data_IF_980234640891
#
_entry.id   IF_980234640891
#
_cell.length_a   1.000
_cell.length_b   1.000
_cell.length_c   1.000
_cell.angle_alpha   90.00
_cell.angle_beta   90.00
_cell.angle_gamma   90.00
#
_symmetry.space_group_name_H-M   'P 1'
#
loop_
_entity.id
_entity.type
_entity.pdbx_description
1 polymer ?
#
# COMPACT_ATOMS: atom_id res chain seq x y z
N UNK A 1 -27.11 36.20 -62.05
CA UNK A 1 -28.60 35.84 -61.13
C UNK A 1 -28.44 36.09 -59.78
N UNK A 2 -29.09 37.43 -59.61
CA UNK A 2 -29.15 37.86 -58.22
C UNK A 2 -30.57 37.82 -57.56
N UNK A 3 -30.29 36.81 -56.53
CA UNK A 3 -32.13 36.89 -55.74
C UNK A 3 -31.35 37.69 -54.18
N UNK A 4 -32.07 38.86 -54.53
CA UNK A 4 -32.48 39.51 -52.87
C UNK A 4 -33.60 39.11 -52.13
N UNK A 5 -33.31 38.57 -50.71
CA UNK A 5 -34.24 38.73 -50.06
C UNK A 5 -34.90 39.57 -48.56
N UNK A 6 -35.69 40.18 -49.00
CA UNK A 6 -35.99 41.39 -48.32
C UNK A 6 -36.19 41.09 -46.92
N UNK A 7 -36.05 41.48 -46.03
CA UNK A 7 -36.58 41.39 -44.39
C UNK A 7 -37.19 42.37 -44.53
N UNK A 8 -38.71 41.54 -43.58
CA UNK A 8 -39.66 42.73 -43.52
C UNK A 8 -39.21 42.85 -41.43
N UNK A 9 -38.96 44.89 -41.56
CA UNK A 9 -39.30 44.64 -40.06
C UNK A 9 -40.36 45.35 -39.68
N UNK A 10 -40.89 44.32 -38.50
CA UNK A 10 -41.85 44.92 -37.53
C UNK A 10 -42.65 43.89 -36.50
N UNK A 11 -42.01 44.27 -35.30
CA UNK A 11 -42.95 44.07 -34.23
C UNK A 11 -41.73 44.17 -32.75
N UNK A 12 -41.93 45.62 -32.24
CA UNK A 12 -41.35 45.90 -31.21
C UNK A 12 -42.53 45.13 -30.29
N UNK A 13 -42.09 44.39 -29.30
CA UNK A 13 -42.66 43.85 -27.95
C UNK A 13 -41.77 43.62 -26.72
N UNK A 14 -41.93 44.76 -26.07
CA UNK A 14 -41.78 45.23 -25.00
C UNK A 14 -41.41 44.15 -24.11
N UNK A 15 -39.80 43.52 -23.41
CA UNK A 15 -39.43 42.98 -22.30
C UNK A 15 -40.14 43.38 -21.19
N UNK A 16 -40.94 42.52 -20.10
CA UNK A 16 -40.40 43.05 -18.60
C UNK A 16 -39.03 43.16 -18.23
N UNK A 17 -38.53 44.03 -17.11
CA UNK A 17 -37.78 44.70 -16.78
C UNK A 17 -37.83 43.38 -15.31
N UNK A 18 -37.37 42.23 -15.31
CA UNK A 18 -37.11 41.46 -14.20
C UNK A 18 -36.33 41.50 -13.52
N UNK A 19 -35.39 42.34 -12.84
CA UNK A 19 -34.29 42.20 -12.17
C UNK A 19 -34.36 40.72 -11.10
N UNK A 20 -33.81 39.72 -11.85
CA UNK A 20 -33.62 38.52 -10.61
C UNK A 20 -32.28 39.05 -9.81
N UNK A 21 -32.36 39.23 -8.78
CA UNK A 21 -30.91 39.39 -8.05
C UNK A 21 -30.83 37.70 -7.79
N UNK A 22 -29.54 37.60 -8.92
CA UNK A 22 -29.14 36.13 -8.60
C UNK A 22 -28.29 36.00 -7.24
N UNK A 23 -28.91 35.35 -6.28
CA UNK A 23 -28.56 35.54 -5.09
C UNK A 23 -27.24 34.38 -5.37
N UNK A 24 -26.02 34.61 -4.96
CA UNK A 24 -24.92 34.07 -5.49
C UNK A 24 -24.87 33.14 -4.13
N UNK A 25 -25.16 31.93 -4.39
CA UNK A 25 -25.32 30.79 -3.55
C UNK A 25 -23.50 30.26 -3.08
N UNK A 26 -23.47 30.45 -2.16
CA UNK A 26 -22.13 30.44 -1.61
C UNK A 26 -21.15 28.93 -2.55
N UNK A 27 -20.39 29.18 -3.15
CA UNK A 27 -19.99 27.86 -3.72
C UNK A 27 -19.26 26.89 -2.15
N UNK A 28 -19.29 27.40 -1.12
CA UNK A 28 -18.24 27.01 0.04
C UNK A 28 -18.60 25.47 0.86
N UNK A 29 -19.94 25.35 0.36
CA UNK A 29 -20.28 24.65 1.50
C UNK A 29 -20.15 22.95 1.39
N UNK A 30 -20.01 22.48 -0.15
CA UNK A 30 -19.78 21.31 -0.39
C UNK A 30 -18.64 20.43 -0.70
N UNK A 31 -17.39 21.26 -0.50
CA UNK A 31 -16.37 20.25 -0.67
C UNK A 31 -15.58 19.78 0.73
N UNK A 32 -16.61 18.64 1.04
CA UNK A 32 -15.58 18.13 1.95
C UNK A 32 -14.68 17.62 1.92
N UNK A 33 -13.03 17.47 2.59
CA UNK A 33 -12.09 16.33 2.30
C UNK A 33 -12.71 15.11 2.67
N UNK A 34 -12.94 14.44 2.09
CA UNK A 34 -12.83 13.10 2.30
C UNK A 34 -11.58 12.42 2.76
N UNK A 35 -11.47 12.19 3.99
CA UNK A 35 -10.14 11.65 4.08
C UNK A 35 -10.38 10.02 3.84
N UNK A 36 -9.04 9.80 2.95
CA UNK A 36 -8.85 8.55 2.44
C UNK A 36 -8.59 7.63 3.39
N UNK A 37 -9.41 6.91 3.39
CA UNK A 37 -9.32 5.32 4.44
C UNK A 37 -8.12 4.42 3.93
N UNK A 38 -7.37 4.11 4.75
CA UNK A 38 -6.55 3.22 3.95
C UNK A 38 -6.81 2.15 3.94
N UNK A 39 -6.60 1.19 3.51
CA UNK A 39 -7.12 0.02 3.32
C UNK A 39 -5.96 -1.32 3.56
N UNK A 40 -6.57 -2.51 3.79
CA UNK A 40 -5.71 -3.44 3.37
C UNK A 40 -6.17 -4.72 2.64
N UNK A 41 -4.61 -4.47 2.01
CA UNK A 41 -4.90 -5.43 0.68
C UNK A 41 -4.09 -6.87 0.56
N UNK A 42 -4.30 -7.92 0.25
CA UNK A 42 -3.95 -9.14 0.64
C UNK A 42 -3.95 -9.39 -1.68
N UNK A 43 -2.66 -9.88 -1.50
CA UNK A 43 -1.80 -10.51 -2.69
C UNK A 43 -1.50 -11.63 -2.64
N UNK A 44 -2.06 -12.97 -2.58
CA UNK A 44 -1.55 -13.74 -2.19
C UNK A 44 -1.37 -15.36 -3.32
N UNK A 45 -0.56 -16.18 -3.34
CA UNK A 45 -0.67 -17.28 -4.03
C UNK A 45 -0.56 -18.41 -3.93
N UNK A 46 -0.21 -19.78 -4.55
CA UNK A 46 0.00 -20.98 -3.90
C UNK A 46 1.48 -21.39 -3.72
N UNK A 47 2.12 -20.37 -4.53
CA UNK A 47 3.94 -20.26 -5.08
C UNK A 47 4.22 -19.17 -4.26
N UNK A 48 5.69 -19.35 -3.91
CA UNK A 48 6.58 -18.39 -3.67
C UNK A 48 7.14 -16.90 -4.49
N UNK A 49 6.77 -16.32 -4.39
CA UNK A 49 7.43 -15.01 -5.74
C UNK A 49 7.09 -13.72 -5.38
N UNK A 50 7.66 -12.88 -6.15
CA UNK A 50 7.53 -11.86 -6.29
C UNK A 50 6.13 -11.06 -6.90
N UNK A 51 5.52 -10.67 -6.42
CA UNK A 51 4.02 -9.99 -6.84
C UNK A 51 4.55 -8.50 -7.29
N UNK A 52 5.13 -8.27 -8.62
CA UNK A 52 5.80 -7.76 -9.84
C UNK A 52 4.51 -6.10 -9.63
N UNK A 53 3.50 -6.35 -9.89
CA UNK A 53 2.61 -5.88 -9.58
C UNK A 53 2.34 -4.76 -8.38
N UNK A 54 2.38 -5.36 -7.49
CA UNK A 54 2.36 -4.78 -6.16
C UNK A 54 3.49 -3.63 -5.97
N UNK A 55 5.11 -4.46 -6.32
CA UNK A 55 6.42 -3.56 -6.41
C UNK A 55 6.22 -2.55 -7.47
N UNK A 56 5.35 -2.47 -8.69
CA UNK A 56 5.24 -1.62 -9.85
C UNK A 56 4.36 -0.71 -8.88
N UNK A 57 3.33 -0.84 -8.26
CA UNK A 57 2.03 -0.01 -8.30
C UNK A 57 3.34 0.64 -6.53
N UNK A 58 4.11 0.16 -6.13
CA UNK A 58 4.75 0.54 -4.80
C UNK A 58 5.52 2.28 -5.52
N UNK A 59 6.38 1.64 -6.44
CA UNK A 59 7.22 2.94 -6.94
C UNK A 59 6.28 3.72 -7.55
N UNK A 60 5.58 3.47 -8.18
CA UNK A 60 4.34 4.82 -9.00
C UNK A 60 3.97 5.42 -8.03
N UNK A 61 3.15 5.15 -6.86
CA UNK A 61 2.83 5.57 -5.62
C UNK A 61 4.17 6.75 -4.90
N UNK A 62 5.08 5.97 -4.95
CA UNK A 62 6.19 6.42 -3.99
C UNK A 62 6.70 8.35 -5.29
N UNK A 63 6.82 7.94 -6.94
CA UNK A 63 6.70 8.74 -7.64
C UNK A 63 6.16 10.08 -8.18
N UNK A 64 4.55 9.49 -6.91
CA UNK A 64 3.56 10.25 -6.93
C UNK A 64 3.88 10.77 -5.90
N UNK A 65 4.67 10.92 -4.74
CA UNK A 65 4.64 11.89 -3.61
C UNK A 65 4.84 11.00 -2.64
N UNK A 66 3.84 9.80 -2.81
CA UNK A 66 3.16 9.07 -1.28
C UNK A 66 4.73 8.33 -0.76
N UNK A 67 4.54 7.85 0.87
CA UNK A 67 5.53 7.63 1.27
C UNK A 67 5.25 6.16 1.86
N UNK A 68 6.23 5.38 1.06
CA UNK A 68 6.41 4.07 0.74
C UNK A 68 7.36 3.25 1.39
N UNK A 69 7.02 2.25 2.18
CA UNK A 69 7.99 1.33 2.99
C UNK A 69 8.08 -0.11 2.33
N UNK A 70 8.85 -0.75 1.42
CA UNK A 70 8.68 -2.16 1.00
C UNK A 70 9.75 -3.36 2.33
N UNK A 71 9.00 -4.27 2.70
CA UNK A 71 10.04 -5.12 3.49
C UNK A 71 9.44 -6.41 3.32
N UNK A 72 10.95 -6.88 2.78
CA UNK A 72 10.81 -8.43 2.06
C UNK A 72 11.41 -9.41 3.57
N UNK A 73 10.59 -10.08 4.39
CA UNK A 73 11.07 -10.57 5.28
C UNK A 73 11.92 -11.70 5.04
N UNK A 74 11.76 -13.15 4.10
CA UNK A 74 12.56 -13.85 3.86
C UNK A 74 13.42 -13.78 2.85
N UNK A 75 13.72 -12.76 2.11
CA UNK A 75 15.04 -12.11 1.18
C UNK A 75 15.84 -11.44 1.78
N UNK A 76 16.92 -11.78 1.84
CA UNK A 76 18.60 -11.54 2.25
C UNK A 76 19.41 -11.21 0.87
N UNK A 77 20.84 -10.61 1.41
CA UNK A 77 21.57 -10.35 0.01
C UNK A 77 22.83 -9.71 1.20
N UNK A 78 23.52 -8.93 0.29
CA UNK A 78 25.10 -8.01 0.97
C UNK A 78 24.22 -6.86 1.50
N UNK A 79 24.78 -6.19 2.73
CA UNK A 79 24.50 -5.03 3.07
C UNK A 79 23.12 -4.64 3.34
N UNK A 80 22.21 -5.70 3.77
CA UNK A 80 20.50 -5.61 4.43
C UNK A 80 20.45 -5.10 5.65
N UNK A 81 19.80 -4.51 6.20
CA UNK A 81 19.21 -4.74 7.66
C UNK A 81 18.43 -3.66 7.93
N UNK A 82 17.77 -2.76 8.62
CA UNK A 82 17.18 -0.93 9.13
C UNK A 82 18.10 -0.31 9.01
N UNK A 83 19.27 -0.15 9.45
CA UNK A 83 20.30 0.82 8.84
C UNK A 83 20.61 0.81 7.20
N UNK A 84 20.28 -0.13 6.84
CA UNK A 84 20.82 -0.04 5.36
C UNK A 84 19.53 -0.35 4.34
N UNK A 85 18.41 0.69 4.48
CA UNK A 85 17.45 0.51 3.82
C UNK A 85 17.65 1.22 2.63
N UNK A 86 17.79 0.89 1.59
CA UNK A 86 17.50 1.47 -0.18
C UNK A 86 16.48 2.79 -0.32
N UNK A 87 17.17 3.40 -0.65
CA UNK A 87 15.68 4.56 -0.99
C UNK A 87 15.90 4.97 -2.29
N UNK A 88 14.70 4.65 -2.47
CA UNK A 88 14.36 4.85 -4.12
C UNK A 88 13.23 5.91 -4.05
N UNK A 89 12.81 6.69 -5.69
CA UNK A 89 12.39 7.69 -6.04
C UNK A 89 11.70 8.80 -4.70
N UNK A 90 12.82 8.96 -3.92
CA UNK A 90 13.15 10.07 -2.84
C UNK A 90 12.15 9.43 -1.71
N UNK A 91 11.26 8.78 -1.84
CA UNK A 91 9.54 8.20 -1.37
C UNK A 91 9.34 6.97 -0.76
N UNK A 92 10.62 6.18 -1.59
CA UNK A 92 10.43 4.80 -1.19
C UNK A 92 11.52 4.58 -0.91
N UNK A 93 11.22 3.63 0.57
CA UNK A 93 12.15 3.06 1.05
C UNK A 93 12.26 1.19 1.01
N UNK A 94 12.88 0.69 0.99
CA UNK A 94 12.75 -0.98 0.41
C UNK A 94 14.24 -1.39 1.60
N UNK A 95 13.93 -2.53 2.11
CA UNK A 95 14.44 -3.03 3.43
C UNK A 95 14.22 -4.08 3.77
N UNK A 96 15.27 -5.40 3.76
CA UNK A 96 15.30 -7.07 4.29
C UNK A 96 16.21 -6.88 5.38
N UNK A 97 15.73 -8.41 5.73
CA UNK A 97 16.52 -8.44 7.10
C UNK A 97 18.50 -8.78 6.96
N UNK A 98 19.21 -8.47 8.03
CA UNK A 98 20.43 -8.64 8.09
C UNK A 98 20.98 -9.89 7.84
N UNK A 99 20.37 -11.02 6.87
CA UNK A 99 20.74 -12.36 6.42
C UNK A 99 21.49 -12.13 4.99
N UNK A 100 22.30 -13.37 4.94
CA UNK A 100 23.12 -13.19 3.61
C UNK A 100 22.67 -13.91 2.48
N UNK A 101 21.57 -15.08 2.86
CA UNK A 101 20.73 -15.45 1.74
C UNK A 101 19.42 -15.51 2.01
N UNK A 102 18.45 -16.26 0.86
CA UNK A 102 17.22 -16.07 1.14
C UNK A 102 16.88 -17.46 1.92
N UNK A 103 15.67 -17.09 3.05
CA UNK A 103 15.19 -17.98 3.71
C UNK A 103 14.69 -19.37 2.77
N UNK A 104 14.27 -20.34 2.80
CA UNK A 104 14.07 -21.77 2.16
C UNK A 104 11.99 -21.45 2.92
N UNK A 105 11.23 -22.07 2.25
CA UNK A 105 10.30 -22.38 2.40
C UNK A 105 10.27 -23.52 3.71
N UNK A 106 11.10 -24.49 3.57
CA UNK A 106 11.25 -25.44 4.78
C UNK A 106 12.41 -25.56 5.73
N UNK A 107 12.27 -25.56 6.69
CA UNK A 107 13.73 -25.48 7.95
C UNK A 107 13.73 -27.26 7.93
N UNK A 108 15.00 -27.18 7.41
CA UNK A 108 15.76 -28.64 7.54
C UNK A 108 16.07 -28.90 8.96
N UNK A 109 15.78 -29.97 9.32
CA UNK A 109 16.40 -29.88 11.14
C UNK A 109 17.85 -29.38 11.52
N UNK A 110 18.36 -29.93 10.07
CA UNK A 110 20.08 -29.91 10.48
C UNK A 110 20.68 -28.42 10.97
N UNK A 111 19.56 -27.06 10.74
CA UNK A 111 19.82 -25.65 10.72
C UNK A 111 19.23 -25.33 12.62
N UNK A 112 19.16 -26.24 13.22
CA UNK A 112 18.49 -25.75 14.42
C UNK A 112 19.53 -25.06 15.15
N UNK A 113 20.65 -24.38 14.56
CA UNK A 113 22.05 -23.99 15.36
C UNK A 113 21.84 -22.22 15.02
N UNK A 114 23.09 -22.20 15.68
CA UNK A 114 23.70 -20.43 15.96
C UNK A 114 23.02 -19.68 14.67
N UNK A 115 22.70 -20.27 13.72
CA UNK A 115 22.05 -19.37 12.40
C UNK A 115 20.79 -19.41 12.32
N UNK A 116 19.82 -19.97 12.76
CA UNK A 116 18.88 -19.80 12.64
C UNK A 116 18.34 -18.56 13.75
N UNK A 117 19.05 -19.05 14.78
CA UNK A 117 19.35 -17.86 16.17
C UNK A 117 19.40 -16.15 15.63
N UNK A 118 20.71 -16.58 14.35
CA UNK A 118 20.69 -15.19 14.05
C UNK A 118 19.62 -14.51 13.35
N UNK A 119 19.28 -15.47 11.91
CA UNK A 119 17.91 -15.13 11.27
C UNK A 119 16.89 -14.90 11.72
N UNK A 120 16.55 -15.34 12.64
CA UNK A 120 15.16 -15.10 13.74
C UNK A 120 15.46 -13.51 14.45
N UNK A 121 16.74 -12.93 15.03
CA UNK A 121 16.85 -12.25 15.61
C UNK A 121 16.76 -11.22 14.19
N UNK A 122 17.59 -11.36 13.17
CA UNK A 122 17.23 -10.36 12.34
C UNK A 122 15.92 -9.78 11.46
N UNK A 123 15.17 -11.04 11.51
CA UNK A 123 13.45 -10.69 11.00
C UNK A 123 12.82 -10.21 12.01
N UNK A 124 12.91 -10.59 13.17
CA UNK A 124 12.74 -9.81 14.38
C UNK A 124 12.59 -8.17 14.75
N UNK A 125 14.07 -7.87 14.05
CA UNK A 125 14.90 -6.24 13.90
C UNK A 125 13.89 -5.76 12.98
N UNK A 126 13.80 -6.38 11.43
CA UNK A 126 12.83 -6.29 10.76
C UNK A 126 11.30 -6.16 11.12
N UNK A 127 10.75 -6.75 11.60
CA UNK A 127 9.61 -6.37 12.32
C UNK A 127 9.42 -5.61 13.40
N UNK A 128 10.09 -5.02 14.45
CA UNK A 128 9.68 -3.84 15.36
C UNK A 128 10.44 -2.83 14.05
N UNK A 129 11.03 -2.99 13.33
CA UNK A 129 11.27 -1.53 12.43
C UNK A 129 10.15 -0.83 11.93
N UNK A 130 9.46 -2.17 10.77
CA UNK A 130 8.33 -1.44 10.24
C UNK A 130 7.18 -1.47 11.36
N UNK A 131 6.77 -1.87 12.21
CA UNK A 131 6.02 -1.22 13.67
C UNK A 131 6.60 -0.10 13.76
N UNK A 132 7.73 0.25 14.32
CA UNK A 132 8.27 1.39 14.26
C UNK A 132 7.50 2.80 13.43
N UNK A 133 8.00 2.24 12.07
CA UNK A 133 7.76 3.20 10.85
C UNK A 133 6.39 3.21 10.33
N UNK A 134 5.43 2.62 10.79
CA UNK A 134 3.76 2.69 11.16
C UNK A 134 3.47 3.34 11.68
N UNK A 135 4.01 3.81 13.01
CA UNK A 135 3.20 4.43 13.76
C UNK A 135 3.68 5.55 14.25
N UNK A 136 4.68 6.07 13.62
CA UNK A 136 5.89 7.42 13.69
C UNK A 136 4.43 8.32 12.11
N UNK A 137 3.60 7.59 12.46
CA UNK A 137 2.18 8.40 10.92
C UNK A 137 2.82 9.39 10.08
N UNK A 138 4.11 8.63 9.23
CA UNK A 138 4.82 9.02 7.97
C UNK A 138 4.62 8.23 7.57
N UNK A 139 3.68 7.10 7.21
CA UNK A 139 4.08 6.18 5.95
C UNK A 139 2.42 6.45 5.29
N UNK A 140 2.13 6.78 3.74
CA UNK A 140 1.26 6.37 2.98
C UNK A 140 0.77 4.63 2.84
N UNK A 141 2.02 4.39 2.66
CA UNK A 141 1.43 2.41 2.19
C UNK A 141 2.93 2.19 2.69
N UNK A 142 2.93 0.73 3.46
CA UNK A 142 3.65 -0.45 3.95
C UNK A 142 3.44 -1.79 3.12
N UNK A 143 4.07 -2.32 2.26
CA UNK A 143 4.21 -3.65 1.83
C UNK A 143 5.17 -4.72 2.79
N UNK A 144 4.21 -5.47 3.51
CA UNK A 144 4.69 -7.16 3.67
C UNK A 144 5.09 -8.26 2.79
N UNK A 145 6.20 -8.32 2.22
CA UNK A 145 6.42 -9.49 1.43
C UNK A 145 6.88 -10.39 2.00
N UNK A 146 6.17 -11.60 2.13
CA UNK A 146 6.43 -12.72 2.82
C UNK A 146 6.10 -13.17 3.90
N UNK A 147 5.51 -12.07 4.85
CA UNK A 147 4.90 -11.89 5.95
C UNK A 147 4.43 -13.39 6.33
N UNK A 148 2.96 -13.26 6.10
CA UNK A 148 2.76 -15.16 6.17
C UNK A 148 3.12 -16.15 6.21
N UNK A 149 4.76 -16.43 5.66
CA UNK A 149 5.56 -17.60 5.69
C UNK A 149 6.18 -17.31 6.87
N UNK A 150 6.59 -15.85 7.31
CA UNK A 150 7.32 -15.55 8.21
C UNK A 150 6.80 -15.84 9.82
N UNK A 151 5.37 -15.77 9.81
CA UNK A 151 4.90 -16.64 10.46
C UNK A 151 4.60 -17.85 10.77
N UNK A 152 4.63 -18.43 9.64
CA UNK A 152 5.02 -20.32 9.21
C UNK A 152 5.77 -20.65 9.87
N UNK A 153 6.69 -20.10 9.50
CA UNK A 153 8.65 -20.49 10.07
C UNK A 153 8.44 -19.91 11.64
N UNK A 154 7.46 -19.48 12.47
CA UNK A 154 8.08 -19.28 13.58
C UNK A 154 8.88 -17.65 14.06
N UNK A 155 9.14 -17.06 13.05
CA UNK A 155 9.68 -15.77 13.35
C UNK A 155 8.57 -14.93 13.56
N UNK A 156 7.88 -14.61 13.37
CA UNK A 156 6.41 -13.41 13.93
C UNK A 156 5.54 -14.20 14.03
N UNK A 157 4.94 -13.66 15.19
CA UNK A 157 3.63 -14.24 15.58
C UNK A 157 2.39 -13.25 15.21
N UNK A 158 1.05 -14.42 14.96
CA UNK A 158 0.07 -13.94 14.28
C UNK A 158 -0.44 -13.20 14.97
N UNK A 159 -0.75 -13.36 16.16
CA UNK A 159 -1.10 -12.03 17.32
C UNK A 159 -0.64 -10.77 16.95
N UNK A 160 0.39 -10.48 16.67
CA UNK A 160 1.22 -9.38 16.67
C UNK A 160 0.61 -8.13 15.07
N UNK A 161 1.19 -9.31 14.00
CA UNK A 161 0.57 -9.00 12.98
C UNK A 161 -0.89 -8.22 13.24
N UNK A 162 -2.25 -8.84 13.74
CA UNK A 162 -3.39 -9.14 14.12
C UNK A 162 -3.62 -7.40 14.74
N UNK A 163 -2.88 -7.24 15.48
CA UNK A 163 -2.64 -5.89 16.55
C UNK A 163 -1.78 -5.07 15.92
N UNK A 164 -1.09 -5.16 14.79
CA UNK A 164 -0.28 -3.84 14.07
C UNK A 164 -1.51 -3.44 13.08
N UNK A 165 -2.14 -4.58 12.67
CA UNK A 165 -2.79 -4.15 11.69
C UNK A 165 -4.56 -3.14 11.96
N UNK A 166 -4.91 -3.68 13.53
CA UNK A 166 -5.95 -2.87 13.99
C UNK A 166 -5.68 -1.60 14.59
N UNK A 167 -4.57 -1.23 15.11
CA UNK A 167 -4.04 -0.14 15.41
C UNK A 167 -3.06 0.78 14.44
N UNK A 168 -3.52 0.41 13.20
CA UNK A 168 -2.80 1.39 11.84
C UNK A 168 -3.17 2.34 12.33
N UNK A 169 -2.24 3.69 11.77
CA UNK A 169 -3.39 4.88 11.00
C UNK A 169 -4.00 4.80 10.32
N UNK A 170 -4.78 5.29 10.23
CA UNK A 170 -6.76 5.42 8.98
C UNK A 170 -6.37 5.45 8.04
N UNK A 171 -5.02 6.52 7.84
CA UNK A 171 -4.59 6.84 6.08
C UNK A 171 -3.93 5.90 5.66
N UNK A 172 -3.01 4.58 6.29
CA UNK A 172 -2.27 4.21 6.22
C UNK A 172 -2.73 2.80 4.82
N UNK A 173 -2.60 2.82 4.14
CA UNK A 173 -2.56 1.57 3.32
C UNK A 173 -1.32 0.28 3.71
N UNK A 174 -2.30 -0.71 4.08
CA UNK A 174 -1.18 -1.94 4.71
C UNK A 174 -1.27 -2.96 2.85
N UNK A 175 -0.58 -3.50 2.41
CA UNK A 175 -0.54 -4.64 1.70
C UNK A 175 0.79 -5.75 1.95
N UNK A 176 -0.34 -6.89 1.96
CA UNK A 176 0.14 -7.73 2.25
C UNK A 176 0.76 -8.73 1.28
N UNK A 177 1.63 -9.20 1.07
CA UNK A 177 2.05 -10.28 -0.22
C UNK A 177 2.65 -11.81 -0.03
N UNK A 178 2.38 -12.31 -0.74
CA UNK A 178 2.94 -13.93 -0.35
C UNK A 178 2.05 -15.08 -0.42
N UNK A 179 2.25 -16.49 -0.32
CA UNK A 179 1.63 -17.68 0.31
C UNK A 179 1.70 -17.37 1.84
N UNK A 180 0.67 -18.87 2.34
CA UNK A 180 0.43 -19.06 3.65
C UNK A 180 0.25 -17.78 4.73
N UNK A 181 -0.75 -16.75 4.48
CA UNK A 181 -1.16 -16.02 4.81
C UNK A 181 -2.38 -16.58 5.83
N UNK A 182 -2.33 -16.09 7.32
CA UNK A 182 -3.49 -16.17 8.14
C UNK A 182 -4.55 -16.21 7.53
N UNK A 183 -6.09 -17.01 7.87
CA UNK A 183 -6.62 -17.11 7.49
C UNK A 183 -7.97 -15.95 8.46
N UNK A 184 -7.57 -15.56 9.52
CA UNK A 184 -7.59 -14.45 10.57
C UNK A 184 -7.39 -12.87 9.76
N UNK A 185 -6.20 -13.09 8.90
CA UNK A 185 -5.33 -12.05 8.34
C UNK A 185 -6.30 -11.68 7.01
N UNK A 186 -6.78 -12.83 6.47
CA UNK A 186 -7.50 -12.87 5.15
C UNK A 186 -8.97 -12.14 5.36
N UNK A 187 -9.58 -12.61 6.59
CA UNK A 187 -11.02 -12.15 7.16
C UNK A 187 -10.98 -10.92 7.08
N UNK A 188 -9.81 -10.37 7.54
CA UNK A 188 -10.09 -8.68 7.79
C UNK A 188 -9.16 -7.37 6.65
N UNK A 189 -8.73 -8.60 5.58
CA UNK A 189 -8.97 -7.77 4.20
C UNK A 189 -9.78 -6.91 3.50
N UNK A 190 -9.52 -6.13 3.16
CA UNK A 190 -10.21 -4.95 2.24
C UNK A 190 -10.65 -5.44 0.93
N UNK A 191 -9.40 -6.24 0.10
CA UNK A 191 -9.31 -6.40 -0.98
C UNK A 191 -8.36 -7.60 -0.55
N UNK A 192 -8.92 -8.73 -1.55
CA UNK A 192 -7.90 -10.02 -1.55
C UNK A 192 -8.06 -10.44 -3.04
N UNK A 193 -6.65 -10.03 -3.79
CA UNK A 193 -6.32 -10.76 -5.15
C UNK A 193 -5.40 -12.19 -5.32
N UNK A 194 -6.12 -12.98 -5.90
CA UNK A 194 -5.31 -14.43 -5.73
C UNK A 194 -4.70 -14.87 -7.09
N UNK A 195 -3.50 -14.92 -7.49
CA UNK A 195 -2.84 -15.12 -8.33
C UNK A 195 -2.96 -16.73 -8.53
N UNK A 196 -3.41 -16.89 -9.53
CA UNK A 196 -3.16 -18.77 -10.08
C UNK A 196 -2.61 -18.79 -11.19
N UNK A 197 -1.39 -20.07 -10.88
CA UNK A 197 -0.68 -20.61 -12.54
C UNK A 197 -1.79 -21.69 -12.88
N UNK A 198 -1.96 -21.38 -14.35
CA UNK A 198 -2.56 -22.02 -15.19
C UNK A 198 -1.69 -23.84 -15.75
#
# INVERSE_FOLDING_TARGET
MNARVSINAQQKAALPSKEASLKAVPLREHLQIVKTQGQLQIHTSTFRGSFSIVLSEALRSAGLGSKVLISQFLRGGVNQGPDRAINLCGQLEWIRPAIETCLPEQVKEEDLSLKRKFQEKAIKELWEFCKKRLFEKNLDKIVLDEIGMAISLGFIEENDLISMINNRPTSTDIIITGPSIPPKVIEMADQITQLRCN
#
